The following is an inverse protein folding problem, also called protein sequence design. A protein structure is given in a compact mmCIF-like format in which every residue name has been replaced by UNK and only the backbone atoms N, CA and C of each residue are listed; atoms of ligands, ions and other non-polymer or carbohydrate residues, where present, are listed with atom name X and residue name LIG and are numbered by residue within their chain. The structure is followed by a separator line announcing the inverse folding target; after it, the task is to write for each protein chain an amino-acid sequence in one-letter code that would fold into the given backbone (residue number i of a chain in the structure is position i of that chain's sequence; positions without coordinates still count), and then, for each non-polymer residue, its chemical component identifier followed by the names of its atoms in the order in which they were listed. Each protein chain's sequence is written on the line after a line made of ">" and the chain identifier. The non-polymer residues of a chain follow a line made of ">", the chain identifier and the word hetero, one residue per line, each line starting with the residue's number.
data_IF_895131986745
#
_entry.id   IF_895131986745
#
_cell.length_a   1.000
_cell.length_b   1.000
_cell.length_c   1.000
_cell.angle_alpha   90.00
_cell.angle_beta   90.00
_cell.angle_gamma   90.00
#
_symmetry.space_group_name_H-M   'P 1'
#
loop_
_entity.id
_entity.type
_entity.pdbx_description
1 polymer ?
#
# COMPACT_ATOMS: atom_id res chain seq x y z
N UNK A 1 -12.86 -11.68 18.56
CA UNK A 1 -13.87 -10.65 17.22
C UNK A 1 -13.31 -12.01 16.33
N UNK A 2 -14.16 -12.48 15.64
CA UNK A 2 -13.92 -13.03 14.21
C UNK A 2 -13.42 -12.35 13.16
N UNK A 3 -12.20 -12.95 12.38
CA UNK A 3 -11.42 -11.83 11.71
C UNK A 3 -12.15 -11.63 10.02
N UNK A 4 -13.51 -12.18 9.96
CA UNK A 4 -14.12 -11.55 8.92
C UNK A 4 -14.98 -10.73 9.55
N UNK A 5 -15.53 -10.70 11.10
CA UNK A 5 -16.66 -9.48 10.97
C UNK A 5 -15.40 -8.80 11.80
N UNK A 6 -14.22 -8.50 12.08
CA UNK A 6 -13.13 -7.50 11.82
C UNK A 6 -13.08 -6.76 10.66
N UNK A 7 -12.95 -7.48 9.91
CA UNK A 7 -12.94 -6.40 8.45
C UNK A 7 -14.36 -6.03 8.15
N UNK A 8 -15.24 -6.76 8.01
CA UNK A 8 -16.43 -6.01 7.46
C UNK A 8 -16.51 -4.93 8.17
N UNK A 9 -16.60 -4.90 9.93
CA UNK A 9 -16.56 -3.24 10.15
C UNK A 9 -15.55 -2.59 10.01
N UNK A 10 -13.80 -2.53 9.54
CA UNK A 10 -13.40 -1.95 9.13
C UNK A 10 -13.49 -1.74 8.14
N UNK A 11 -14.19 -2.66 6.83
CA UNK A 11 -14.72 -1.85 5.80
C UNK A 11 -15.88 -0.77 5.72
N UNK A 12 -16.77 -1.04 6.53
CA UNK A 12 -18.22 -0.53 7.12
C UNK A 12 -17.73 0.64 7.59
N UNK A 13 -16.95 0.99 8.13
CA UNK A 13 -16.75 2.55 9.23
C UNK A 13 -15.60 3.37 7.89
N UNK A 14 -14.85 2.07 7.17
CA UNK A 14 -14.25 2.97 5.83
C UNK A 14 -14.98 3.68 5.16
N UNK A 15 -15.98 2.84 4.79
CA UNK A 15 -17.24 3.50 4.04
C UNK A 15 -17.76 4.80 4.55
N UNK A 16 -18.52 4.11 5.46
CA UNK A 16 -19.10 5.61 6.19
C UNK A 16 -18.03 6.65 6.08
N UNK A 17 -17.13 6.86 6.45
CA UNK A 17 -16.33 8.25 6.53
C UNK A 17 -15.70 8.64 5.10
N UNK A 18 -16.00 7.64 4.62
CA UNK A 18 -15.14 8.30 3.38
C UNK A 18 -16.57 8.77 2.49
N UNK A 19 -17.72 8.15 2.66
CA UNK A 19 -18.98 8.58 2.00
C UNK A 19 -19.25 9.61 2.63
N UNK A 20 -19.21 10.31 4.11
CA UNK A 20 -19.98 11.24 4.75
C UNK A 20 -18.78 12.47 4.13
N UNK A 21 -17.60 12.38 4.45
CA UNK A 21 -16.62 13.15 3.87
C UNK A 21 -16.80 13.95 2.45
N UNK A 22 -16.97 13.07 1.78
CA UNK A 22 -17.01 13.11 -0.11
C UNK A 22 -18.73 14.07 -0.24
N UNK A 23 -19.59 13.77 0.87
CA UNK A 23 -21.01 14.24 0.02
C UNK A 23 -20.66 15.52 0.80
N UNK A 24 -19.96 16.10 2.17
CA UNK A 24 -19.63 17.36 3.00
C UNK A 24 -18.58 18.00 2.01
N UNK A 25 -18.08 17.69 1.56
CA UNK A 25 -16.74 18.02 0.80
C UNK A 25 -17.68 18.65 -0.75
N UNK A 26 -18.67 17.74 -1.17
CA UNK A 26 -18.96 18.32 -2.96
C UNK A 26 -20.51 19.05 -2.71
N UNK A 27 -20.92 18.70 -1.44
CA UNK A 27 -22.49 20.00 -0.91
C UNK A 27 -22.06 21.13 -1.40
N UNK A 28 -20.62 21.63 -0.33
CA UNK A 28 -20.66 22.58 -0.51
C UNK A 28 -19.98 23.35 -1.80
N UNK A 29 -20.36 22.65 -2.93
CA UNK A 29 -19.60 23.63 -4.09
C UNK A 29 -20.53 22.89 -4.93
N UNK A 30 -21.49 22.43 -5.29
CA UNK A 30 -22.50 21.63 -6.17
C UNK A 30 -23.94 21.22 -5.34
N UNK A 31 -25.22 22.36 -6.08
CA UNK A 31 -26.61 22.03 -5.73
C UNK A 31 -27.10 20.93 -6.20
N UNK A 32 -26.35 19.88 -7.38
CA UNK A 32 -26.87 18.97 -8.33
C UNK A 32 -26.31 17.62 -7.21
N UNK A 33 -27.46 17.23 -6.20
CA UNK A 33 -27.64 16.45 -5.72
C UNK A 33 -27.19 15.02 -5.60
N UNK A 34 -27.39 14.61 -7.35
CA UNK A 34 -27.38 13.42 -7.18
C UNK A 34 -26.08 13.44 -8.04
N UNK A 35 -25.46 14.33 -8.56
CA UNK A 35 -23.69 14.37 -8.66
C UNK A 35 -23.11 14.10 -7.33
N UNK A 36 -23.43 14.73 -6.06
CA UNK A 36 -22.88 14.64 -4.89
C UNK A 36 -23.17 13.70 -4.68
N UNK A 37 -24.36 12.39 -4.21
CA UNK A 37 -24.39 11.51 -3.88
C UNK A 37 -23.60 10.49 -4.76
N UNK A 38 -23.98 10.24 -5.60
CA UNK A 38 -23.23 10.00 -6.75
C UNK A 38 -21.27 9.29 -6.63
N UNK A 39 -20.66 10.76 -6.38
CA UNK A 39 -19.61 10.78 -6.00
C UNK A 39 -18.93 10.25 -4.40
N UNK A 40 -19.91 10.48 -3.12
CA UNK A 40 -19.96 10.18 -2.29
C UNK A 40 -20.00 8.49 -2.38
N UNK A 41 -20.75 7.90 -3.08
CA UNK A 41 -21.16 6.41 -3.22
C UNK A 41 -19.84 5.66 -3.48
N UNK A 42 -19.05 5.95 -4.55
CA UNK A 42 -17.93 5.99 -5.46
C UNK A 42 -16.75 5.99 -4.20
N UNK A 43 -16.68 7.33 -3.60
CA UNK A 43 -15.26 7.23 -3.27
C UNK A 43 -15.72 6.41 -1.49
N UNK A 44 -16.92 6.06 -1.11
CA UNK A 44 -17.19 5.18 -0.01
C UNK A 44 -16.32 3.78 -0.28
N UNK A 45 -17.45 3.82 -1.62
CA UNK A 45 -17.32 2.24 -2.11
C UNK A 45 -15.56 2.17 -2.32
N UNK A 46 -14.88 2.42 -3.03
CA UNK A 46 -13.13 3.03 -3.52
C UNK A 46 -12.78 2.28 -2.27
N UNK A 47 -13.09 3.10 -0.97
CA UNK A 47 -12.21 3.20 0.31
C UNK A 47 -12.96 1.64 1.16
N UNK A 48 -13.70 1.55 0.94
CA UNK A 48 -14.45 -0.05 1.68
C UNK A 48 -13.51 -0.89 0.35
N UNK A 49 -13.76 -0.60 -0.74
CA UNK A 49 -12.86 -1.92 -1.83
C UNK A 49 -11.43 -2.06 -1.34
N UNK A 50 -10.60 -1.25 -0.95
CA UNK A 50 -9.04 -1.08 -1.00
C UNK A 50 -9.16 -1.26 0.29
N UNK A 51 -9.94 -1.04 1.44
CA UNK A 51 -9.78 -1.44 2.50
C UNK A 51 -9.63 -3.12 2.77
N UNK A 52 -10.73 -3.74 2.59
CA UNK A 52 -11.31 -5.24 2.50
C UNK A 52 -9.63 -6.22 0.70
N UNK A 53 -9.64 -5.58 0.37
CA UNK A 53 -8.52 -6.01 -0.07
C UNK A 53 -7.12 -6.46 0.17
N UNK A 54 -6.81 -4.72 0.85
CA UNK A 54 -5.66 -4.88 1.11
C UNK A 54 -6.05 -5.33 3.11
N UNK A 55 -6.71 -5.60 3.56
CA UNK A 55 -6.75 -6.47 4.53
C UNK A 55 -7.21 -8.15 4.10
N UNK A 56 -7.80 -8.50 3.39
CA UNK A 56 -7.50 -9.90 2.72
C UNK A 56 -6.02 -10.03 2.49
N UNK A 57 -5.48 -9.47 1.29
CA UNK A 57 -4.16 -9.71 1.18
C UNK A 57 -2.89 -10.05 2.01
N UNK A 58 -3.45 -8.76 3.49
CA UNK A 58 -2.34 -9.15 4.24
C UNK A 58 -2.71 -10.55 5.20
N UNK A 59 -4.20 -10.98 5.68
CA UNK A 59 -4.11 -11.53 6.63
C UNK A 59 -3.81 -13.27 5.50
N UNK A 60 -3.71 -13.19 4.28
CA UNK A 60 -3.23 -14.21 3.22
C UNK A 60 -2.07 -14.55 3.47
N UNK A 61 -1.53 -12.98 3.04
CA UNK A 61 -0.25 -13.22 3.67
C UNK A 61 0.82 -13.56 4.66
N UNK A 62 -0.09 -13.04 5.74
CA UNK A 62 0.63 -13.47 6.99
C UNK A 62 0.35 -14.98 7.39
N UNK A 63 -1.06 -15.65 6.71
CA UNK A 63 -1.18 -16.87 6.89
C UNK A 63 -0.69 -17.70 6.35
N UNK A 64 0.41 -17.17 4.88
CA UNK A 64 1.07 -18.12 4.07
C UNK A 64 2.60 -18.13 4.52
N UNK A 65 2.84 -16.55 5.24
CA UNK A 65 4.28 -16.28 5.64
C UNK A 65 4.70 -15.96 7.07
N UNK A 66 3.57 -16.05 7.75
CA UNK A 66 3.63 -15.46 9.44
C UNK A 66 4.64 -16.44 9.89
N UNK A 67 5.38 -17.78 9.73
CA UNK A 67 5.81 -18.78 10.32
C UNK A 67 7.89 -18.58 9.62
N UNK A 68 7.81 -17.60 8.33
CA UNK A 68 8.71 -17.34 8.19
C UNK A 68 9.14 -16.07 8.18
N UNK A 69 10.18 -15.42 8.93
CA UNK A 69 10.51 -14.24 8.61
C UNK A 69 11.51 -13.32 7.59
N UNK A 70 10.38 -13.10 6.81
CA UNK A 70 10.10 -12.69 5.36
C UNK A 70 10.25 -11.19 5.45
N UNK A 71 11.05 -10.44 6.22
CA UNK A 71 11.40 -8.74 5.30
C UNK A 71 11.74 -9.57 3.82
N UNK A 72 10.92 -8.64 2.87
CA UNK A 72 11.14 -8.65 1.29
C UNK A 72 10.04 -9.34 0.84
N UNK A 73 9.18 -9.33 0.78
CA UNK A 73 7.76 -9.26 -0.48
C UNK A 73 7.95 -9.27 -1.50
N UNK A 74 9.11 -8.13 -1.84
CA UNK A 74 9.39 -8.35 -3.21
C UNK A 74 10.74 -9.00 -4.11
N UNK A 75 11.55 -9.65 -3.24
CA UNK A 75 12.89 -9.85 -3.80
C UNK A 75 12.83 -11.66 -4.19
N UNK A 76 12.17 -12.16 -3.45
CA UNK A 76 11.88 -13.39 -3.28
C UNK A 76 11.84 -14.12 -4.92
N UNK A 77 10.70 -13.90 -5.20
CA UNK A 77 10.20 -14.55 -6.64
C UNK A 77 10.92 -14.79 -8.12
N UNK A 78 11.98 -13.35 -7.89
CA UNK A 78 13.22 -13.17 -9.45
C UNK A 78 14.35 -14.32 -8.44
N UNK A 79 14.52 -14.54 -7.47
CA UNK A 79 15.99 -15.53 -6.70
C UNK A 79 15.09 -16.69 -6.55
N UNK A 80 14.04 -17.21 -6.47
CA UNK A 80 13.69 -18.54 -6.35
C UNK A 80 12.88 -19.18 -7.64
N UNK A 81 13.27 -18.70 -8.95
CA UNK A 81 12.59 -19.20 -10.26
C UNK A 81 13.74 -20.17 -10.67
N UNK A 82 14.88 -20.33 -10.64
CA UNK A 82 16.16 -20.79 -10.89
C UNK A 82 16.07 -22.07 -10.60
N UNK A 83 14.95 -22.97 -11.22
CA UNK A 83 14.95 -24.31 -11.43
C UNK A 83 16.17 -25.38 -12.03
N UNK A 84 16.76 -24.67 -12.65
CA UNK A 84 17.65 -26.02 -13.26
C UNK A 84 19.28 -26.01 -12.72
N UNK A 85 19.53 -27.01 -12.26
CA UNK A 85 20.50 -27.54 -11.47
C UNK A 85 22.01 -27.74 -12.56
N UNK A 86 22.19 -26.58 -13.79
CA UNK A 86 23.29 -27.11 -14.54
C UNK A 86 24.31 -25.72 -13.80
N UNK A 87 25.66 -26.14 -14.00
CA UNK A 87 26.69 -25.65 -13.51
C UNK A 87 26.86 -24.03 -13.74
N UNK A 88 26.10 -23.57 -15.30
CA UNK A 88 26.15 -22.88 -15.77
C UNK A 88 25.72 -21.82 -14.95
N UNK A 89 23.90 -22.67 -14.69
CA UNK A 89 22.91 -21.63 -13.73
C UNK A 89 23.33 -21.32 -12.18
N UNK A 90 24.14 -21.97 -11.88
CA UNK A 90 24.97 -22.24 -10.83
C UNK A 90 25.80 -20.94 -10.85
N UNK A 91 26.53 -20.97 -11.49
CA UNK A 91 27.27 -19.96 -11.53
C UNK A 91 26.92 -18.58 -11.94
N UNK A 92 25.87 -18.44 -12.62
CA UNK A 92 25.26 -17.39 -13.04
C UNK A 92 24.78 -16.89 -11.86
N UNK A 93 24.04 -17.74 -11.11
CA UNK A 93 23.66 -17.63 -9.68
C UNK A 93 24.42 -17.31 -8.40
N UNK A 94 25.78 -17.51 -8.42
CA UNK A 94 26.73 -17.47 -7.56
C UNK A 94 27.26 -15.36 -7.88
N UNK A 95 27.68 -15.55 -9.59
CA UNK A 95 27.72 -13.85 -9.92
C UNK A 95 26.91 -13.32 -9.68
N UNK A 96 25.43 -13.32 -10.02
CA UNK A 96 24.10 -12.72 -8.95
C UNK A 96 24.51 -12.20 -7.62
N UNK A 97 24.46 -13.45 -7.02
CA UNK A 97 24.59 -12.80 -5.41
C UNK A 97 25.83 -12.08 -5.21
N UNK A 98 27.08 -12.78 -5.28
CA UNK A 98 28.33 -12.12 -5.44
C UNK A 98 27.91 -10.24 -5.98
N UNK A 99 27.13 -9.96 -7.14
CA UNK A 99 27.09 -8.84 -7.27
C UNK A 99 26.17 -7.84 -6.72
N UNK A 100 25.28 -8.81 -5.72
CA UNK A 100 24.10 -8.11 -4.80
C UNK A 100 24.89 -8.03 -3.86
N UNK A 101 25.78 -8.61 -3.10
CA UNK A 101 26.86 -8.77 -1.95
C UNK A 101 27.68 -7.25 -2.13
N UNK A 102 27.99 -7.25 -2.71
CA UNK A 102 29.00 -5.78 -3.89
C UNK A 102 28.16 -4.66 -3.72
N UNK A 103 26.95 -4.79 -4.52
CA UNK A 103 25.83 -3.57 -4.61
C UNK A 103 25.44 -3.02 -2.82
N UNK A 104 25.13 -4.10 -1.80
CA UNK A 104 25.15 -3.94 -0.84
C UNK A 104 26.41 -3.58 0.28
N UNK A 105 27.28 -3.97 0.33
CA UNK A 105 28.53 -3.27 0.57
C UNK A 105 28.90 -1.89 0.10
N UNK A 106 28.46 -1.51 -1.53
CA UNK A 106 28.74 0.07 -1.78
C UNK A 106 27.77 0.67 -1.11
N UNK A 107 26.31 -0.01 -0.81
CA UNK A 107 24.99 0.58 -0.82
C UNK A 107 25.25 1.26 1.13
N UNK A 108 26.12 0.54 1.51
CA UNK A 108 25.76 0.32 3.29
C UNK A 108 26.73 1.82 3.64
N UNK A 109 27.00 2.41 2.66
CA UNK A 109 27.98 3.94 3.14
C UNK A 109 26.23 4.97 2.32
N UNK A 110 25.89 4.66 1.67
CA UNK A 110 24.83 5.77 1.32
C UNK A 110 23.57 5.11 1.53
N UNK A 111 23.11 5.48 2.90
CA UNK A 111 21.92 5.09 3.67
C UNK A 111 20.76 6.32 3.72
N UNK A 112 20.41 6.14 1.95
CA UNK A 112 19.31 6.71 1.93
C UNK A 112 18.33 5.19 2.23
N UNK A 113 17.50 5.05 2.82
CA UNK A 113 16.99 3.09 3.36
C UNK A 113 16.31 3.36 2.57
N UNK A 114 15.93 2.09 1.91
CA UNK A 114 14.59 2.11 1.06
C UNK A 114 13.49 2.22 1.22
N UNK A 115 13.17 2.09 2.92
CA UNK A 115 12.29 2.66 3.56
C UNK A 115 12.11 4.13 3.49
N UNK A 116 12.62 4.90 3.10
CA UNK A 116 11.50 6.26 2.45
C UNK A 116 11.03 6.06 1.00
N UNK A 117 11.52 5.64 0.48
CA UNK A 117 10.95 5.20 -1.06
C UNK A 117 9.71 4.02 -0.96
N UNK A 118 10.18 3.34 -0.17
CA UNK A 118 8.74 2.21 -0.13
C UNK A 118 7.64 2.34 0.32
N UNK A 119 6.87 3.68 0.70
CA UNK A 119 5.95 3.85 0.54
C UNK A 119 5.18 4.72 -0.46
N UNK A 120 6.47 5.43 -1.19
CA UNK A 120 5.79 6.00 -1.93
C UNK A 120 5.32 5.24 -3.06
N UNK A 121 5.96 3.89 -3.93
CA UNK A 121 5.11 3.41 -4.92
C UNK A 121 3.55 3.02 -4.62
N UNK A 122 3.15 2.43 -3.07
CA UNK A 122 1.93 2.47 -2.78
C UNK A 122 1.30 3.59 -2.87
N UNK A 123 1.29 4.91 -2.23
CA UNK A 123 1.09 5.68 -2.33
C UNK A 123 1.01 6.52 -3.57
N UNK A 124 1.37 6.10 -4.75
CA UNK A 124 1.60 6.98 -6.26
C UNK A 124 -0.01 5.68 -6.77
N UNK A 125 0.45 5.02 -6.43
CA UNK A 125 -0.99 3.98 -7.50
C UNK A 125 -2.14 4.25 -6.49
N UNK A 126 -2.13 4.02 -5.34
CA UNK A 126 -3.18 4.72 -4.39
C UNK A 126 -3.86 6.15 -4.87
N UNK A 127 -3.28 7.40 -4.90
CA UNK A 127 -3.51 8.47 -5.55
C UNK A 127 -3.77 8.72 -7.11
N UNK A 128 -3.42 7.17 -7.84
CA UNK A 128 -3.73 7.56 -8.69
C UNK A 128 -4.86 6.87 -9.29
N UNK A 129 -5.31 5.65 -8.77
CA UNK A 129 -6.44 5.04 -9.04
C UNK A 129 -7.52 6.15 -8.22
N UNK A 130 -6.73 6.36 -7.17
CA UNK A 130 -7.95 7.61 -6.37
C UNK A 130 -8.85 8.63 -7.57
N UNK A 131 -7.62 9.60 -7.75
CA UNK A 131 -8.00 10.74 -8.68
C UNK A 131 -8.76 9.99 -10.04
N UNK A 132 -7.84 9.06 -11.13
CA UNK A 132 -8.45 8.66 -11.85
C UNK A 132 -10.06 8.28 -11.07
N UNK A 133 -10.71 7.35 -10.79
CA UNK A 133 -11.91 7.42 -10.67
C UNK A 133 -12.66 8.55 -10.34
N UNK A 134 -12.12 9.52 -9.16
CA UNK A 134 -13.01 10.88 -9.17
C UNK A 134 -13.23 11.64 -9.95
N UNK A 135 -11.82 11.63 -10.98
CA UNK A 135 -12.00 12.47 -12.08
C UNK A 135 -12.80 12.12 -13.45
N UNK A 136 -13.31 10.49 -14.06
CA UNK A 136 -13.93 10.21 -14.58
C UNK A 136 -15.62 10.14 -14.01
N UNK A 137 -15.59 10.13 -12.09
CA UNK A 137 -16.43 10.37 -11.96
C UNK A 137 -17.81 12.01 -11.93
N UNK A 138 -16.94 12.72 -12.58
CA UNK A 138 -17.04 14.20 -13.07
C UNK A 138 -16.94 14.88 -11.18
N UNK A 139 -16.21 14.29 -10.14
CA UNK A 139 -16.68 15.01 -8.87
C UNK A 139 -15.80 16.46 -8.94
N UNK A 140 -17.17 16.95 -8.36
CA UNK A 140 -16.95 18.78 -7.99
C UNK A 140 -15.59 18.80 -7.60
N UNK A 141 -15.51 18.54 -6.33
CA UNK A 141 -14.52 18.96 -5.21
C UNK A 141 -13.25 18.08 -5.44
N UNK A 142 -12.58 17.71 -6.31
CA UNK A 142 -11.19 16.33 -6.50
C UNK A 142 -10.44 16.79 -5.56
N UNK A 143 -10.13 17.80 -5.25
CA UNK A 143 -8.69 17.81 -4.27
C UNK A 143 -9.16 17.65 -2.79
N UNK A 144 -10.53 18.22 -2.13
CA UNK A 144 -10.82 18.16 -1.00
C UNK A 144 -11.44 16.92 -0.42
N UNK A 145 -11.65 15.76 -2.02
CA UNK A 145 -12.15 14.36 -1.64
C UNK A 145 -10.99 13.62 -1.30
N UNK A 146 -9.83 13.77 -2.49
CA UNK A 146 -8.54 12.61 -2.35
C UNK A 146 -7.88 13.00 -1.05
N UNK A 147 -7.59 14.56 -0.98
CA UNK A 147 -6.30 14.64 -0.38
C UNK A 147 -6.12 14.34 0.87
N UNK A 148 -7.38 14.16 1.80
CA UNK A 148 -7.21 13.51 3.26
C UNK A 148 -6.86 11.97 3.24
N UNK A 149 -7.58 11.77 2.35
CA UNK A 149 -7.19 10.22 2.04
C UNK A 149 -5.33 10.09 1.72
N UNK A 150 -4.97 10.82 1.06
CA UNK A 150 -3.14 10.76 0.25
C UNK A 150 -2.90 10.66 1.25
N UNK A 151 -3.36 12.00 2.22
CA UNK A 151 -2.18 12.56 3.28
C UNK A 151 -2.42 11.30 4.78
N UNK A 152 -3.35 10.84 4.94
CA UNK A 152 -3.83 9.83 6.30
C UNK A 152 -3.10 8.70 5.82
N UNK A 153 -2.97 8.40 4.22
CA UNK A 153 -1.80 6.94 4.22
C UNK A 153 -0.73 7.49 3.98
N UNK A 154 -0.25 8.64 3.69
CA UNK A 154 1.12 9.12 3.97
C UNK A 154 1.81 9.09 5.18
N UNK A 155 0.93 9.56 6.16
CA UNK A 155 1.41 9.78 7.40
C UNK A 155 1.02 8.04 8.22
N UNK A 156 0.47 7.81 8.03
CA UNK A 156 0.36 6.11 8.04
C UNK A 156 2.18 5.33 7.79
N UNK A 157 1.62 5.35 6.43
CA UNK A 157 3.14 4.68 5.25
C UNK A 157 4.84 4.64 6.30
N UNK A 158 4.96 5.95 6.28
CA UNK A 158 5.59 6.98 6.44
C UNK A 158 6.02 6.41 8.31
N UNK A 159 5.29 6.57 9.30
CA UNK A 159 5.33 6.41 10.85
C UNK A 159 5.15 4.93 10.96
N UNK A 160 4.73 3.78 10.46
CA UNK A 160 4.66 2.32 10.12
C UNK A 160 6.43 2.36 9.98
N UNK A 161 6.45 2.84 8.72
CA UNK A 161 7.89 2.64 7.85
C UNK A 161 9.20 2.52 8.92
N UNK A 162 8.45 4.31 9.54
CA UNK A 162 10.06 4.66 11.19
C UNK A 162 9.94 3.12 12.17
N UNK A 163 8.52 2.81 13.00
CA UNK A 163 8.36 2.12 13.50
C UNK A 163 9.43 1.12 13.61
N UNK A 164 9.33 0.43 12.13
CA UNK A 164 9.62 -0.95 11.99
C UNK A 164 11.45 -0.58 11.54
N UNK A 165 12.20 0.05 11.39
CA UNK A 165 13.29 0.64 11.64
C UNK A 165 13.66 0.71 12.74
N UNK A 166 13.13 1.72 13.39
CA UNK A 166 13.35 1.26 15.38
C UNK A 166 13.39 0.13 15.64
N UNK A 167 12.78 -0.31 15.31
CA UNK A 167 12.55 -2.19 15.88
C UNK A 167 13.64 -2.82 15.30
N UNK A 168 14.32 -2.65 14.18
CA UNK A 168 15.30 -3.60 13.54
C UNK A 168 16.76 -2.93 13.50
N UNK A 169 16.53 -1.24 14.42
CA UNK A 169 18.32 -1.36 15.26
C UNK A 169 18.32 -1.64 16.56
N UNK A 170 17.19 -1.94 17.21
CA UNK A 170 17.07 -2.09 18.91
C UNK A 170 17.32 -3.79 18.74
N UNK A 171 17.03 -4.22 17.44
CA UNK A 171 17.39 -5.90 17.38
C UNK A 171 18.89 -6.18 17.03
N UNK A 172 19.82 -5.54 16.57
CA UNK A 172 21.27 -5.59 16.15
C UNK A 172 21.97 -4.69 17.53
#
# INVERSE_FOLDING_TARGET
>A
MSSKVRLFWSALISFIFYFAWTYWANDMVSEDTELVLRSALVQGSLSATITLLFTFALEKSVQKYGQHSISLFFVVPIICSVHSKTTQNIAIFRTFNAALNLSAKKASGAVIPGTLLAPILPLIVQASIAIGVNWLNQTPNLWLTVAPSIFFTGVYGYVYTFTLLKERTAAQ
#
